data_IF_101298596108
#
_entry.id   IF_101298596108
#
_cell.length_a   1.000
_cell.length_b   1.000
_cell.length_c   1.000
_cell.angle_alpha   90.00
_cell.angle_beta   90.00
_cell.angle_gamma   90.00
#
_symmetry.space_group_name_H-M   'P 1'
#
loop_
_entity.id
_entity.type
_entity.pdbx_description
1 polymer ?
#
# COMPACT_ATOMS: atom_id res chain seq x y z
N UNK A 1 -4.76 17.41 -17.75
CA UNK A 1 -4.72 16.57 -15.91
C UNK A 1 -4.18 16.94 -15.11
N UNK A 2 -4.29 17.13 -13.69
CA UNK A 2 -4.02 17.11 -12.69
C UNK A 2 -3.00 15.54 -12.09
N UNK A 3 -1.67 16.18 -11.21
CA UNK A 3 -1.61 14.97 -10.71
C UNK A 3 -2.72 14.75 -9.24
N UNK A 4 -3.14 13.68 -9.44
CA UNK A 4 -4.18 13.34 -8.48
C UNK A 4 -3.44 12.21 -7.03
N UNK A 5 -3.08 12.49 -6.07
CA UNK A 5 -2.87 11.64 -5.10
C UNK A 5 -3.95 10.82 -4.76
N UNK A 6 -3.17 9.65 -4.06
CA UNK A 6 -3.62 8.52 -3.90
C UNK A 6 -4.80 8.19 -2.55
N UNK A 7 -4.42 9.66 -2.04
CA UNK A 7 -5.87 9.79 -0.66
C UNK A 7 -6.45 10.22 -1.25
N UNK A 8 -6.89 11.39 -2.57
CA UNK A 8 -8.08 11.91 -2.58
C UNK A 8 -8.97 10.58 -3.59
N UNK A 9 -8.11 9.74 -3.90
CA UNK A 9 -9.25 8.10 -4.06
C UNK A 9 -9.92 7.35 -3.85
N UNK A 10 -8.65 7.12 -2.29
CA UNK A 10 -8.76 6.18 -1.42
C UNK A 10 -10.11 6.73 -0.36
N UNK A 11 -11.11 5.32 -0.54
CA UNK A 11 -11.94 5.87 0.77
C UNK A 11 -11.50 5.37 2.31
N UNK A 12 -10.83 4.53 2.45
CA UNK A 12 -9.52 4.57 3.69
C UNK A 12 -8.22 3.99 3.37
N UNK A 13 -7.53 4.62 4.36
CA UNK A 13 -6.04 4.45 4.30
C UNK A 13 -5.79 4.32 5.63
N UNK A 14 -5.11 2.81 5.93
CA UNK A 14 -4.60 2.71 7.44
C UNK A 14 -3.70 2.14 7.45
N UNK A 15 -2.46 2.57 8.85
CA UNK A 15 -2.01 0.89 9.38
C UNK A 15 -2.03 0.62 10.27
N UNK A 16 -1.30 -0.49 10.56
CA UNK A 16 -1.63 -1.28 11.70
C UNK A 16 -0.51 -2.24 11.91
N UNK A 17 0.55 -2.59 13.15
CA UNK A 17 1.71 -3.16 13.41
C UNK A 17 1.01 -4.47 13.26
N UNK A 18 1.79 -5.45 11.96
CA UNK A 18 1.25 -7.07 11.80
C UNK A 18 2.43 -7.93 12.90
N UNK A 19 2.20 -7.60 14.11
CA UNK A 19 3.28 -8.38 14.85
C UNK A 19 4.51 -6.85 15.26
N UNK A 20 5.26 -7.28 15.91
CA UNK A 20 6.41 -6.34 16.21
C UNK A 20 7.63 -5.91 15.00
N UNK A 21 7.57 -6.79 13.78
CA UNK A 21 8.15 -6.46 12.83
C UNK A 21 7.84 -6.04 11.71
N UNK A 22 6.69 -6.14 11.49
CA UNK A 22 5.71 -5.83 10.20
C UNK A 22 4.77 -4.51 10.36
N UNK A 23 5.27 -3.63 9.50
CA UNK A 23 3.72 -2.35 9.32
C UNK A 23 3.04 -2.79 7.83
N UNK A 24 2.00 -2.62 8.17
CA UNK A 24 1.08 -3.16 6.92
C UNK A 24 -0.07 -1.96 6.97
N UNK A 25 -0.14 -1.85 6.15
CA UNK A 25 -0.64 -0.59 5.15
C UNK A 25 -1.96 -1.21 4.15
N UNK A 26 -3.21 -1.12 4.54
CA UNK A 26 -4.18 -1.45 4.07
C UNK A 26 -4.95 -0.01 3.44
N UNK A 27 -5.47 0.11 1.93
CA UNK A 27 -5.72 0.90 1.33
C UNK A 27 -7.31 0.15 0.66
N UNK A 28 -8.36 1.23 0.86
CA UNK A 28 -9.59 0.64 0.44
C UNK A 28 -9.91 1.84 -0.56
N UNK A 29 -10.96 1.49 -1.75
CA UNK A 29 -11.31 2.58 -2.58
C UNK A 29 -12.70 2.46 -2.82
N UNK A 30 -13.17 3.72 -3.07
CA UNK A 30 -14.57 4.09 -3.31
C UNK A 30 -15.36 3.36 -4.63
N UNK A 31 -14.47 2.87 -5.44
CA UNK A 31 -15.04 2.75 -7.15
C UNK A 31 -13.73 1.38 -7.63
N UNK A 32 -14.08 0.97 -8.78
CA UNK A 32 -13.23 -0.30 -9.09
C UNK A 32 -12.66 0.75 -10.25
N UNK A 33 -12.51 1.95 -10.77
CA UNK A 33 -11.72 2.71 -11.25
C UNK A 33 -10.47 3.47 -10.72
N UNK A 34 -10.61 4.06 -9.88
CA UNK A 34 -9.73 4.77 -8.70
C UNK A 34 -8.61 3.27 -7.80
N UNK A 35 -9.26 2.39 -8.13
CA UNK A 35 -8.47 0.94 -7.02
C UNK A 35 -7.24 0.01 -8.44
N UNK A 36 -8.06 -0.02 -9.85
CA UNK A 36 -7.74 0.02 -11.00
C UNK A 36 -6.37 0.39 -11.26
N UNK A 37 -6.87 1.87 -11.06
CA UNK A 37 -5.49 2.94 -11.47
C UNK A 37 -4.32 2.92 -10.19
N UNK A 38 -4.55 2.53 -9.22
CA UNK A 38 -3.24 2.10 -7.72
C UNK A 38 -3.17 1.18 -7.98
N UNK A 39 -3.55 -0.11 -8.01
CA UNK A 39 -3.36 -1.39 -8.61
C UNK A 39 -1.85 -1.51 -9.96
N UNK A 40 -2.16 -1.11 -10.90
CA UNK A 40 -1.28 -0.48 -11.89
C UNK A 40 -0.65 0.07 -11.84
N UNK A 41 -0.42 1.29 -10.44
CA UNK A 41 0.68 1.69 -10.64
C UNK A 41 1.60 1.60 -9.06
N UNK A 42 1.09 1.05 -8.33
CA UNK A 42 1.76 0.29 -7.08
C UNK A 42 2.71 -0.91 -7.39
N UNK A 43 4.18 -0.57 -7.44
CA UNK A 43 5.06 -1.95 -7.36
C UNK A 43 6.09 -1.57 -6.01
N UNK A 44 6.62 -2.66 -6.27
CA UNK A 44 7.65 -3.25 -4.81
C UNK A 44 8.63 -1.92 -4.99
N UNK A 45 9.21 -1.56 -6.29
CA UNK A 45 10.00 -0.51 -6.49
C UNK A 45 9.89 1.06 -6.00
N UNK A 46 8.35 1.43 -6.14
CA UNK A 46 7.86 2.35 -5.89
C UNK A 46 7.65 2.67 -4.72
N UNK A 47 7.28 1.45 -3.68
CA UNK A 47 6.83 1.72 -2.10
C UNK A 47 8.19 1.82 -1.43
N UNK A 48 9.46 0.73 -1.80
CA UNK A 48 10.67 0.96 -1.70
C UNK A 48 11.23 2.24 -1.12
N UNK A 49 11.06 3.36 -2.82
CA UNK A 49 11.62 4.44 -2.93
C UNK A 49 10.88 5.61 -1.74
N UNK A 50 9.18 4.87 -2.43
CA UNK A 50 8.85 6.10 -1.26
C UNK A 50 8.81 6.20 0.50
N UNK A 51 9.10 4.86 1.26
CA UNK A 51 9.49 4.94 2.43
C UNK A 51 11.31 4.59 2.70
N UNK A 52 12.28 5.00 1.43
CA UNK A 52 13.20 5.05 1.49
C UNK A 52 13.92 3.85 2.26
N UNK A 53 13.21 2.17 1.79
CA UNK A 53 14.62 1.42 2.33
C UNK A 53 14.21 0.27 0.86
N UNK A 54 15.26 -0.51 1.41
CA UNK A 54 15.45 -1.73 -0.03
C UNK A 54 14.28 -2.36 -0.36
N UNK A 55 13.93 -3.11 -1.88
CA UNK A 55 12.81 -3.84 -2.03
C UNK A 55 12.57 -4.87 -1.08
N UNK A 56 14.03 -5.72 -0.86
CA UNK A 56 13.58 -6.69 -0.20
C UNK A 56 12.66 -7.01 0.99
N UNK A 57 12.88 -5.50 1.42
CA UNK A 57 12.37 -5.20 3.14
C UNK A 57 11.05 -5.48 2.48
N UNK A 58 10.32 -4.89 1.70
CA UNK A 58 8.11 -5.21 0.83
C UNK A 58 8.28 -6.61 0.94
N UNK A 59 7.44 -6.83 2.03
CA UNK A 59 6.93 -8.30 2.29
C UNK A 59 6.05 -9.08 0.96
N UNK A 60 4.86 -7.89 0.77
CA UNK A 60 4.47 -8.01 -0.23
C UNK A 60 3.08 -7.01 -0.39
N UNK A 61 3.12 -7.29 -1.68
CA UNK A 61 1.32 -5.99 -2.57
C UNK A 61 0.80 -7.09 -3.09
N UNK A 62 -0.55 -7.22 -1.78
CA UNK A 62 -1.66 -8.02 -2.33
C UNK A 62 -2.79 -7.05 -2.49
N UNK A 63 -3.32 -7.79 -3.92
CA UNK A 63 -4.73 -7.04 -4.42
C UNK A 63 -5.58 -7.79 -3.62
N UNK A 64 -6.89 -7.46 -3.31
CA UNK A 64 -8.05 -7.74 -2.35
C UNK A 64 -9.17 -7.28 -3.16
N UNK A 65 -9.48 -7.92 -4.74
CA UNK A 65 -10.47 -7.22 -5.06
C UNK A 65 -12.03 -7.02 -4.62
N UNK A 66 -12.24 -8.31 -4.10
CA UNK A 66 -13.38 -8.25 -3.55
C UNK A 66 -13.76 -7.12 -2.99
N UNK A 67 -12.66 -6.84 -1.99
CA UNK A 67 -13.16 -5.07 -1.28
C UNK A 67 -12.58 -4.69 -1.66
N UNK A 68 -12.09 -3.98 -3.18
CA UNK A 68 -11.40 -3.13 -3.56
C UNK A 68 -10.23 -2.62 -2.89
N UNK A 69 -9.56 -3.67 -2.25
CA UNK A 69 -8.50 -3.94 -1.16
C UNK A 69 -7.01 -3.46 -1.96
N UNK A 70 -6.01 -2.71 -1.02
CA UNK A 70 -5.20 -3.02 -1.65
C UNK A 70 -4.29 -2.77 -0.09
N UNK A 71 -3.07 -3.96 -0.08
CA UNK A 71 -2.51 -4.71 0.86
C UNK A 71 -0.74 -4.53 1.22
N UNK A 72 -0.31 -3.82 2.09
CA UNK A 72 1.22 -3.29 1.46
C UNK A 72 1.73 -3.91 2.58
N UNK A 73 2.67 -4.88 2.78
CA UNK A 73 3.58 -5.18 4.13
C UNK A 73 4.62 -4.93 3.97
N UNK A 74 5.55 -4.10 4.92
CA UNK A 74 6.50 -3.86 4.79
C UNK A 74 7.60 -4.63 6.60
N UNK A 75 8.57 -5.06 5.67
CA UNK A 75 9.45 -5.41 7.23
C UNK A 75 10.22 -4.80 7.41
N UNK A 76 10.42 -4.79 9.25
CA UNK A 76 11.20 -3.32 10.05
C UNK A 76 12.21 -4.32 10.97
N UNK A 77 13.37 -3.63 10.55
CA UNK A 77 14.34 -3.98 11.68
C UNK A 77 13.95 -3.94 13.24
N UNK A 78 13.73 -2.52 13.58
CA UNK A 78 13.12 -2.44 14.60
C UNK A 78 12.04 -2.77 15.06
N UNK A 79 11.64 -3.35 16.39
CA UNK A 79 9.99 -3.73 17.17
C UNK A 79 9.56 -2.32 17.36
N UNK A 80 7.80 -2.49 16.96
CA UNK A 80 7.08 -1.35 17.62
C UNK A 80 6.85 -1.73 19.06
#
# INVERSE_FOLDING_TARGET
MGMVKLYDVAKVVRTKNAGPFKLTIDIFFKDVESYMKAKNKLSRELIAKLYSISEDLIEGIYFVDNVLGIKITIIKEIPS
#
